data_IF_141140294771
#
_entry.id   IF_141140294771
#
_cell.length_a   1.000
_cell.length_b   1.000
_cell.length_c   1.000
_cell.angle_alpha   90.00
_cell.angle_beta   90.00
_cell.angle_gamma   90.00
#
_symmetry.space_group_name_H-M   'P 1'
#
loop_
_entity.id
_entity.type
_entity.pdbx_description
1 polymer ?
#
# COMPACT_ATOMS: atom_id res chain seq x y z
N UNK A 1 -1.87 4.49 12.37
CA UNK A 1 -2.27 3.27 11.53
C UNK A 1 -1.28 2.11 11.97
N UNK A 2 -1.51 0.87 12.18
CA UNK A 2 -0.29 0.14 12.44
C UNK A 2 0.03 -0.47 11.12
N UNK A 3 0.88 -1.28 11.08
CA UNK A 3 1.62 -2.55 10.09
C UNK A 3 0.42 -3.06 9.49
N UNK A 4 -0.15 -4.09 10.30
CA UNK A 4 -1.49 -5.13 10.02
C UNK A 4 -2.82 -3.94 9.60
N UNK A 5 -3.10 -3.10 9.99
CA UNK A 5 -4.14 -2.37 9.38
C UNK A 5 -4.04 -2.09 8.03
N UNK A 6 -2.33 -1.82 7.92
CA UNK A 6 -1.80 -1.54 6.26
C UNK A 6 -2.57 -2.72 5.49
N UNK A 7 -1.57 -3.87 6.13
CA UNK A 7 -1.93 -5.16 5.43
C UNK A 7 -3.61 -5.19 5.01
N UNK A 8 -4.05 -5.12 6.26
CA UNK A 8 -5.28 -5.32 6.09
C UNK A 8 -6.34 -4.57 5.20
N UNK A 9 -5.75 -3.06 4.61
CA UNK A 9 -6.67 -2.62 3.84
C UNK A 9 -6.25 -2.82 2.53
N UNK A 10 -4.89 -3.59 2.44
CA UNK A 10 -4.33 -3.78 0.79
C UNK A 10 -5.53 -5.08 0.70
N UNK A 11 -5.55 -5.87 1.68
CA UNK A 11 -5.89 -7.02 1.12
C UNK A 11 -7.98 -7.15 1.43
N UNK A 12 -8.03 -5.45 1.31
CA UNK A 12 -9.55 -5.78 1.34
C UNK A 12 -9.89 -4.96 0.05
N UNK A 13 -8.98 -4.17 -0.69
CA UNK A 13 -9.34 -4.47 -2.00
C UNK A 13 -8.64 -4.59 -3.22
N UNK A 14 -7.55 -5.24 -3.18
CA UNK A 14 -6.70 -5.87 -4.41
C UNK A 14 -7.04 -7.53 -3.70
N UNK A 15 -7.24 -8.32 -4.75
CA UNK A 15 -7.90 -9.53 -5.01
C UNK A 15 -6.52 -10.08 -4.87
N UNK A 16 -5.21 -9.99 -4.95
CA UNK A 16 -4.07 -10.39 -4.90
C UNK A 16 -3.15 -9.77 -4.09
N UNK A 17 -3.21 -9.51 -2.86
CA UNK A 17 -2.73 -8.28 -1.66
C UNK A 17 -1.18 -8.83 -1.62
N UNK A 18 -0.60 -10.08 -2.10
CA UNK A 18 0.47 -10.11 -1.49
C UNK A 18 1.06 -10.18 -2.55
N UNK A 19 0.62 -10.42 -3.95
CA UNK A 19 1.56 -9.85 -5.51
C UNK A 19 1.76 -8.47 -5.36
N UNK A 20 0.94 -8.04 -5.17
CA UNK A 20 0.53 -6.38 -5.40
C UNK A 20 1.67 -5.50 -4.17
N UNK A 21 2.04 -6.46 -2.88
CA UNK A 21 2.86 -5.79 -1.84
C UNK A 21 4.01 -5.80 -2.30
N UNK A 22 4.36 -7.35 -2.93
CA UNK A 22 5.54 -7.81 -3.05
C UNK A 22 6.12 -6.97 -4.73
N UNK A 23 5.42 -6.94 -5.75
CA UNK A 23 5.61 -6.52 -7.34
C UNK A 23 5.64 -5.16 -7.56
N UNK A 24 4.34 -4.95 -7.11
CA UNK A 24 4.08 -3.12 -7.61
C UNK A 24 4.92 -2.18 -6.88
N UNK A 25 5.64 -1.02 -7.55
CA UNK A 25 6.72 0.11 -6.78
C UNK A 25 5.59 0.95 -7.48
N UNK A 26 5.74 2.25 -6.08
CA UNK A 26 5.03 3.40 -6.48
C UNK A 26 6.09 4.58 -6.09
N UNK A 27 5.81 5.21 -7.15
CA UNK A 27 6.37 6.46 -7.27
C UNK A 27 6.72 7.54 -6.06
N UNK A 28 5.75 7.43 -5.16
CA UNK A 28 5.36 8.00 -4.23
C UNK A 28 6.32 7.86 -3.09
N UNK A 29 6.61 6.87 -3.12
CA UNK A 29 7.15 5.74 -2.35
C UNK A 29 8.42 5.56 -2.75
N UNK A 30 9.47 6.33 -3.49
CA UNK A 30 10.59 6.58 -4.26
C UNK A 30 10.90 5.19 -5.19
N UNK A 31 10.01 4.46 -5.94
CA UNK A 31 10.19 3.75 -6.64
C UNK A 31 10.05 2.08 -6.26
N UNK A 32 9.51 1.97 -5.01
CA UNK A 32 10.17 0.64 -4.40
C UNK A 32 8.27 0.21 -4.16
N UNK A 33 8.43 -1.03 -3.98
CA UNK A 33 7.25 -1.66 -3.19
C UNK A 33 6.88 -1.41 -1.71
N UNK A 34 5.67 -1.74 -1.25
CA UNK A 34 4.84 -1.77 0.05
C UNK A 34 6.20 -2.64 1.00
N UNK A 35 6.28 -3.83 0.47
CA UNK A 35 6.68 -4.21 1.51
C UNK A 35 8.37 -4.18 1.59
N UNK A 36 8.94 -3.39 0.71
CA UNK A 36 10.52 -2.67 0.82
C UNK A 36 9.96 -1.49 1.44
N UNK A 37 8.63 -0.86 1.78
CA UNK A 37 9.05 0.65 2.11
C UNK A 37 8.73 0.20 4.05
N UNK A 38 7.96 -0.83 3.60
CA UNK A 38 7.82 -1.47 5.68
C UNK A 38 8.97 -1.74 5.66
N UNK A 39 9.85 -2.70 4.92
CA UNK A 39 11.07 -2.51 5.98
C UNK A 39 12.56 -1.43 5.97
N UNK A 40 12.57 -0.26 4.96
CA UNK A 40 12.60 1.01 5.04
C UNK A 40 12.04 1.48 6.30
N UNK A 41 11.14 1.35 6.90
CA UNK A 41 10.47 2.23 8.20
C UNK A 41 9.63 3.00 7.99
N UNK A 42 9.36 3.19 6.60
CA UNK A 42 8.17 4.37 6.42
C UNK A 42 6.95 4.01 7.06
N UNK A 43 6.58 5.16 7.48
CA UNK A 43 4.52 4.76 8.33
C UNK A 43 3.73 4.40 7.38
N UNK A 44 3.33 3.43 7.98
CA UNK A 44 2.15 2.78 7.56
C UNK A 44 1.14 3.80 7.50
N UNK A 45 0.49 5.04 7.43
CA UNK A 45 -0.11 6.38 7.21
C UNK A 45 0.04 6.70 5.80
N UNK A 46 1.60 7.00 6.25
CA UNK A 46 2.44 7.43 4.45
C UNK A 46 2.45 6.34 3.04
N UNK A 47 2.24 4.87 3.74
CA UNK A 47 2.44 4.07 2.69
C UNK A 47 1.27 3.98 2.30
N UNK A 48 -0.04 3.94 2.89
CA UNK A 48 -1.44 4.04 2.79
C UNK A 48 -1.77 5.09 1.41
N UNK A 49 -1.25 6.46 1.67
CA UNK A 49 -1.13 7.30 1.02
C UNK A 49 -1.04 7.22 -0.20
N UNK A 50 0.19 6.40 -0.42
CA UNK A 50 0.81 5.90 -1.74
C UNK A 50 0.00 5.11 -2.10
N UNK A 51 -0.69 4.18 -1.99
CA UNK A 51 -1.61 3.06 -2.71
C UNK A 51 -2.55 3.55 -3.16
N UNK A 52 -3.50 4.34 -2.54
CA UNK A 52 -4.42 5.11 -2.62
C UNK A 52 -4.32 6.36 -4.03
N UNK A 53 -3.13 6.56 -3.63
CA UNK A 53 -2.25 8.21 -5.19
C UNK A 53 -2.35 6.97 -6.63
N UNK A 54 -1.65 5.96 -6.30
CA UNK A 54 -1.44 4.50 -7.36
C UNK A 54 -2.61 4.14 -7.77
N UNK A 55 -3.97 3.99 -7.09
CA UNK A 55 -4.94 3.77 -7.17
C UNK A 55 -5.96 4.58 -7.50
N UNK A 56 -6.11 5.60 -8.31
CA UNK A 56 -7.24 7.01 -8.10
C UNK A 56 -8.44 6.00 -8.90
N UNK A 57 -9.06 5.25 -8.98
CA UNK A 57 -10.28 4.17 -9.46
C UNK A 57 -10.55 3.94 -8.22
N UNK A 58 -9.73 3.52 -7.19
CA UNK A 58 -10.04 3.07 -6.13
C UNK A 58 -11.46 3.55 -5.22
N UNK A 59 -12.35 2.84 -4.56
CA UNK A 59 -13.80 3.71 -4.22
C UNK A 59 -13.58 4.38 -3.05
N UNK A 60 -14.08 5.35 -2.78
CA UNK A 60 -14.03 6.18 -0.62
C UNK A 60 -13.96 4.94 0.56
N UNK A 61 -14.99 4.31 -0.47
CA UNK A 61 -14.72 2.97 0.97
C UNK A 61 -13.77 2.22 1.63
N UNK A 62 -13.13 2.39 0.80
CA UNK A 62 -11.72 1.37 0.72
C UNK A 62 -10.89 2.74 1.31
N UNK A 63 -10.87 4.09 1.09
CA UNK A 63 -9.57 4.72 1.04
C UNK A 63 -9.36 5.33 2.52
#
# INVERSE_FOLDING_TARGET
>A
MRISELRSRISDYFSDPVTYSQDIVHAELGGITVNQAIIRGDEPDEIWKAVVRHNPEMPDKFR
#
